data_IF_833411227265
#
_entry.id   IF_833411227265
#
_cell.length_a   1.000
_cell.length_b   1.000
_cell.length_c   1.000
_cell.angle_alpha   90.00
_cell.angle_beta   90.00
_cell.angle_gamma   90.00
#
_symmetry.space_group_name_H-M   'P 1'
#
loop_
_entity.id
_entity.type
_entity.pdbx_description
1 polymer ?
#
# COMPACT_ATOMS: atom_id res chain seq x y z
N UNK A 1 10.15 9.52 -14.48
CA UNK A 1 9.06 8.39 -14.68
C UNK A 1 7.86 9.69 -14.47
N UNK A 2 6.58 9.32 -15.35
CA UNK A 2 5.48 9.91 -15.68
C UNK A 2 4.57 8.88 -14.99
N UNK A 3 3.79 9.55 -14.01
CA UNK A 3 2.04 9.17 -13.77
C UNK A 3 0.93 9.37 -13.69
N UNK A 4 0.30 8.92 -14.39
CA UNK A 4 -0.92 9.87 -14.68
C UNK A 4 -2.39 9.33 -13.60
N UNK A 5 -2.81 10.16 -12.82
CA UNK A 5 -3.74 10.20 -11.77
C UNK A 5 -5.07 11.03 -12.23
N UNK A 6 -5.80 10.16 -12.39
CA UNK A 6 -7.21 10.54 -12.14
C UNK A 6 -7.84 10.51 -11.05
N UNK A 7 -8.23 12.27 -10.64
CA UNK A 7 -8.71 12.46 -9.19
C UNK A 7 -10.29 12.28 -9.29
N UNK A 8 -10.76 11.22 -8.15
CA UNK A 8 -12.31 10.94 -8.28
C UNK A 8 -13.06 12.24 -7.25
N UNK A 9 -12.64 12.47 -6.61
CA UNK A 9 -13.12 13.99 -5.60
C UNK A 9 -12.07 14.78 -5.70
N UNK A 10 -12.20 16.05 -4.77
CA UNK A 10 -11.45 17.47 -5.37
C UNK A 10 -10.81 17.21 -3.62
N UNK A 11 -9.52 15.94 -3.50
CA UNK A 11 -9.09 16.18 -2.29
C UNK A 11 -7.78 17.24 -3.32
N UNK A 12 -7.07 17.49 -1.88
CA UNK A 12 -5.35 17.77 -2.07
C UNK A 12 -4.74 16.92 -3.49
N UNK A 13 -4.36 17.90 -4.09
CA UNK A 13 -3.01 17.23 -5.57
C UNK A 13 -2.49 16.28 -4.82
N UNK A 14 -2.37 15.29 -5.19
CA UNK A 14 -0.78 14.02 -4.57
C UNK A 14 0.80 14.22 -5.03
N UNK A 15 1.46 14.79 -4.54
CA UNK A 15 2.53 15.41 -4.86
C UNK A 15 4.17 14.54 -4.19
N UNK A 16 4.89 14.44 -4.45
CA UNK A 16 6.28 13.96 -4.13
C UNK A 16 6.39 14.91 -3.13
N UNK A 17 7.11 14.67 -1.68
CA UNK A 17 7.62 15.51 -0.87
C UNK A 17 8.99 15.49 -0.47
N UNK A 18 9.45 17.11 -0.60
CA UNK A 18 10.71 17.17 -1.17
C UNK A 18 12.04 16.51 -0.43
N UNK A 19 11.78 15.81 0.97
CA UNK A 19 12.70 14.51 1.62
C UNK A 19 12.11 13.58 1.67
N UNK A 20 11.30 12.87 1.21
CA UNK A 20 10.62 11.49 1.32
C UNK A 20 10.89 11.10 0.33
N UNK A 21 11.00 9.31 0.20
CA UNK A 21 10.64 8.92 -0.90
C UNK A 21 9.36 8.32 -1.37
N UNK A 22 8.33 7.92 -0.12
CA UNK A 22 7.16 7.61 -1.11
C UNK A 22 6.48 8.97 -0.68
N UNK A 23 5.18 8.36 -1.60
CA UNK A 23 4.18 9.66 -1.92
C UNK A 23 3.00 9.21 -0.77
N UNK A 24 2.71 10.52 -0.23
CA UNK A 24 1.58 10.36 0.75
C UNK A 24 0.18 10.34 -0.02
N UNK A 25 -0.79 9.66 0.18
CA UNK A 25 -2.04 9.26 0.12
C UNK A 25 -3.09 10.13 0.79
N UNK A 26 -4.37 10.50 0.76
CA UNK A 26 -5.16 11.14 0.98
C UNK A 26 -6.76 10.34 0.89
N UNK A 27 -7.27 10.52 2.24
CA UNK A 27 -8.74 9.91 2.32
C UNK A 27 -9.24 10.75 1.85
N UNK A 28 -10.54 9.96 0.87
CA UNK A 28 -10.99 10.97 0.06
C UNK A 28 -12.48 11.72 0.17
N UNK A 29 -12.87 11.31 2.06
CA UNK A 29 -14.20 11.44 2.31
C UNK A 29 -13.56 11.44 4.10
N UNK A 30 -14.76 11.53 4.43
CA UNK A 30 -15.15 11.30 6.12
C UNK A 30 -14.93 9.78 6.49
N UNK A 31 -14.16 9.18 8.03
CA UNK A 31 -14.95 7.90 8.10
C UNK A 31 -14.89 7.63 9.56
N UNK A 32 -15.88 7.10 10.16
CA UNK A 32 -15.85 7.15 11.88
C UNK A 32 -15.77 5.62 11.70
N UNK A 33 -14.53 4.63 12.41
CA UNK A 33 -14.48 4.04 12.74
C UNK A 33 -14.60 3.29 14.21
N UNK A 34 -15.40 2.40 14.55
CA UNK A 34 -15.62 1.39 15.78
C UNK A 34 -14.60 0.31 16.59
N UNK A 35 -13.68 0.16 17.31
CA UNK A 35 -12.90 -1.15 17.33
C UNK A 35 -13.62 -2.39 16.76
N UNK A 36 -12.63 -2.75 15.75
CA UNK A 36 -13.20 -3.98 15.65
C UNK A 36 -13.72 -3.98 14.26
N UNK A 37 -14.16 -2.80 13.33
CA UNK A 37 -14.52 -2.58 12.61
C UNK A 37 -13.83 -2.76 10.92
N UNK A 38 -13.68 -3.40 10.73
CA UNK A 38 -13.00 -2.98 8.83
C UNK A 38 -13.61 -2.43 7.65
N UNK A 39 -12.86 -1.81 7.26
CA UNK A 39 -13.53 -0.84 6.59
C UNK A 39 -12.44 -0.42 4.89
N UNK A 40 -12.79 -0.09 3.96
CA UNK A 40 -12.03 -0.37 2.76
C UNK A 40 -11.75 1.39 2.56
N UNK A 41 -10.86 2.32 2.90
CA UNK A 41 -10.61 4.03 2.90
C UNK A 41 -10.52 3.97 1.48
N UNK A 42 -11.64 4.63 0.97
CA UNK A 42 -11.28 5.39 -0.45
C UNK A 42 -10.11 6.23 -0.36
N UNK A 43 -8.92 6.05 -1.49
CA UNK A 43 -7.99 7.30 -1.57
C UNK A 43 -8.56 8.41 -2.66
N UNK A 44 -9.61 8.19 -3.13
CA UNK A 44 -10.05 9.11 -4.36
C UNK A 44 -9.27 9.25 -5.61
N UNK A 45 -8.65 8.24 -6.19
CA UNK A 45 -7.76 8.06 -7.26
C UNK A 45 -7.91 7.11 -8.07
N UNK A 46 -7.66 7.05 -9.19
CA UNK A 46 -7.12 5.90 -10.00
C UNK A 46 -5.67 6.53 -10.84
N UNK A 47 -4.85 5.23 -10.88
CA UNK A 47 -3.52 5.91 -11.20
C UNK A 47 -2.98 4.75 -12.40
N UNK A 48 -2.65 5.77 -13.37
CA UNK A 48 -1.67 4.91 -13.89
C UNK A 48 -0.21 4.70 -13.95
N UNK A 49 0.49 3.75 -14.04
CA UNK A 49 1.41 3.69 -13.66
C UNK A 49 2.25 3.63 -15.14
N UNK A 50 3.97 3.89 -15.27
CA UNK A 50 4.22 3.23 -16.58
C UNK A 50 4.29 1.86 -16.16
N UNK A 51 4.99 1.14 -17.75
CA UNK A 51 4.71 -0.24 -18.27
C UNK A 51 6.14 -0.26 -17.84
N UNK A 52 6.02 -1.50 -17.19
CA UNK A 52 7.02 -2.83 -16.07
C UNK A 52 6.94 -2.31 -15.07
N UNK A 53 6.41 -1.30 -14.57
CA UNK A 53 6.66 -0.87 -13.00
C UNK A 53 4.85 -1.24 -12.25
N UNK A 54 5.24 -1.53 -11.11
CA UNK A 54 3.74 -2.01 -10.06
C UNK A 54 4.27 -0.55 -8.75
N UNK A 55 3.11 -0.80 -8.11
CA UNK A 55 3.26 0.23 -7.08
C UNK A 55 2.61 -0.63 -5.16
N UNK A 56 3.60 -0.04 -4.46
CA UNK A 56 3.44 -0.62 -3.34
C UNK A 56 2.59 0.24 -2.59
N UNK A 57 1.69 -0.03 -1.39
CA UNK A 57 0.72 0.62 -0.29
C UNK A 57 1.14 0.11 0.82
N UNK A 58 1.26 1.13 1.63
CA UNK A 58 1.73 1.23 3.18
C UNK A 58 1.16 2.14 3.65
N UNK A 59 1.39 1.59 5.14
CA UNK A 59 0.61 2.98 5.88
C UNK A 59 1.66 3.76 6.70
N UNK A 60 1.67 5.22 6.70
CA UNK A 60 2.10 6.10 7.21
C UNK A 60 3.22 5.59 8.45
N UNK A 61 4.29 6.05 9.04
CA UNK A 61 5.02 5.81 10.45
C UNK A 61 3.61 6.27 11.11
N UNK A 62 3.29 7.43 11.14
CA UNK A 62 1.93 8.30 12.08
C UNK A 62 0.81 7.47 12.08
N UNK A 63 0.49 6.47 11.06
CA UNK A 63 -0.60 6.32 10.57
C UNK A 63 -1.80 5.43 12.53
N UNK A 64 -1.02 4.53 12.70
CA UNK A 64 -1.50 3.69 13.78
C UNK A 64 -1.49 4.91 15.29
N UNK A 65 -0.67 5.35 15.42
CA UNK A 65 -0.12 6.61 16.46
C UNK A 65 -1.50 7.48 16.09
N UNK A 66 -1.76 8.10 15.18
CA UNK A 66 -3.35 9.36 15.26
C UNK A 66 -4.75 8.53 15.13
N UNK A 67 -4.29 7.04 14.66
CA UNK A 67 -5.97 6.72 14.14
C UNK A 67 -5.71 5.13 14.98
N UNK A 68 -5.16 4.48 15.19
CA UNK A 68 -5.53 3.22 15.67
C UNK A 68 -5.60 2.26 14.77
N UNK A 69 -5.71 2.81 12.89
CA UNK A 69 -5.74 1.78 12.29
C UNK A 69 -4.48 0.82 11.95
N UNK A 70 -4.73 -0.04 11.66
CA UNK A 70 -4.11 -1.29 10.99
C UNK A 70 -4.42 -1.60 9.49
N UNK A 71 -3.34 -1.60 8.29
CA UNK A 71 -3.74 -2.09 6.91
C UNK A 71 -3.37 -3.48 7.42
N UNK A 72 -4.94 -4.21 6.59
CA UNK A 72 -4.90 -5.69 6.92
C UNK A 72 -4.63 -6.51 6.07
N UNK A 73 -3.84 -6.11 4.50
CA UNK A 73 -3.06 -6.74 3.93
C UNK A 73 -1.10 -6.46 4.53
N UNK A 74 -1.11 -5.74 5.22
CA UNK A 74 0.35 -5.16 4.89
C UNK A 74 0.86 -4.36 4.34
N UNK A 75 1.23 -4.83 2.79
CA UNK A 75 1.47 -4.11 1.90
C UNK A 75 -0.05 -3.91 1.01
N UNK A 76 -0.38 -3.09 0.17
CA UNK A 76 -0.93 -3.09 -0.71
C UNK A 76 -0.01 -3.38 -1.92
N UNK A 77 -0.44 -4.68 -2.28
CA UNK A 77 0.47 -4.63 -3.97
C UNK A 77 -0.94 -4.14 -5.50
N UNK A 78 -0.47 -3.18 -6.10
CA UNK A 78 -1.39 -2.60 -7.07
C UNK A 78 -0.75 -2.87 -8.35
N UNK A 79 -0.93 -3.73 -9.01
CA UNK A 79 -0.76 -4.49 -10.21
C UNK A 79 -0.43 -3.22 -11.25
N UNK A 80 0.17 -2.64 -11.94
CA UNK A 80 0.33 -2.35 -13.62
C UNK A 80 -1.24 -2.53 -14.20
N UNK A 81 -2.05 -3.23 -14.53
CA UNK A 81 -2.73 -3.51 -15.14
C UNK A 81 -4.53 -3.07 -13.79
N UNK A 82 -4.30 -2.82 -13.10
CA UNK A 82 -5.35 -1.86 -12.20
C UNK A 82 -5.21 -0.32 -11.88
N UNK A 83 -5.82 0.01 -13.36
CA UNK A 83 -5.08 1.12 -14.02
C UNK A 83 -6.72 1.81 -14.96
N UNK A 84 -7.66 1.52 -14.82
CA UNK A 84 -8.85 1.59 -15.19
C UNK A 84 -9.39 3.04 -14.41
N UNK A 85 -10.67 3.51 -15.52
CA UNK A 85 -11.30 4.91 -14.62
C UNK A 85 -11.83 4.38 -13.23
N UNK A 86 -12.11 3.10 -13.30
CA UNK A 86 -12.53 2.75 -12.02
C UNK A 86 -12.22 1.90 -11.14
N UNK A 87 -11.12 1.56 -11.26
CA UNK A 87 -9.95 1.02 -10.41
C UNK A 87 -9.67 1.72 -9.64
N UNK A 88 -10.27 2.36 -8.39
CA UNK A 88 -9.78 3.39 -7.50
C UNK A 88 -9.23 2.95 -6.03
N UNK A 89 -8.27 3.32 -6.08
CA UNK A 89 -6.95 2.89 -4.94
C UNK A 89 -7.81 3.42 -3.60
N UNK A 90 -7.59 1.70 -2.66
CA UNK A 90 -8.16 2.05 -0.97
C UNK A 90 -7.30 1.35 -0.61
N UNK A 91 -7.39 1.74 0.84
CA UNK A 91 -6.28 1.06 1.78
C UNK A 91 -7.45 0.33 2.74
N UNK A 92 -7.34 -0.83 2.63
CA UNK A 92 -7.39 -1.80 4.11
C UNK A 92 -7.31 -1.82 5.79
N UNK A 93 -8.21 -1.52 6.08
CA UNK A 93 -7.97 -1.33 7.98
C UNK A 93 -8.89 -1.79 8.50
N UNK A 94 -8.50 -2.53 9.70
CA UNK A 94 -8.60 -2.64 11.07
C UNK A 94 -9.31 -1.69 11.96
N UNK A 95 -9.55 -0.99 12.41
CA UNK A 95 -9.86 -0.35 13.41
C UNK A 95 -9.30 -1.01 15.17
N UNK A 96 -8.03 -0.41 15.75
CA UNK A 96 -8.15 -1.07 16.83
C UNK A 96 -8.98 -0.21 18.27
N UNK A 97 -9.30 1.23 17.91
CA UNK A 97 -10.03 1.80 18.36
C UNK A 97 -10.79 2.85 18.12
N UNK A 98 -11.53 3.48 18.70
CA UNK A 98 -12.38 4.63 17.69
C UNK A 98 -11.72 5.65 16.94
N UNK A 99 -11.95 5.49 15.62
CA UNK A 99 -11.07 6.95 14.37
C UNK A 99 -11.89 7.27 14.05
N UNK A 100 -11.43 8.22 13.86
CA UNK A 100 -12.35 9.62 13.42
C UNK A 100 -10.74 10.16 12.17
N UNK A 101 -11.17 10.01 11.12
CA UNK A 101 -10.14 10.27 9.84
C UNK A 101 -11.26 11.54 8.60
N UNK A 102 -10.41 12.12 8.26
CA UNK A 102 -10.91 13.26 7.77
C UNK A 102 -10.73 12.95 6.39
N UNK A 103 -11.60 13.69 5.50
CA UNK A 103 -11.22 14.18 4.15
C UNK A 103 -9.34 14.85 3.88
N UNK A 104 -9.03 14.38 3.04
CA UNK A 104 -7.56 15.20 3.02
C UNK A 104 -6.31 14.73 4.30
N UNK A 105 -6.98 13.90 5.00
CA UNK A 105 -5.76 13.42 5.60
C UNK A 105 -5.23 11.87 5.52
N UNK A 106 -3.65 12.69 5.37
CA UNK A 106 -2.95 11.73 4.46
C UNK A 106 -2.07 10.59 5.80
N UNK A 107 -3.29 9.24 5.46
CA UNK A 107 -3.39 8.23 5.90
C UNK A 107 -2.56 6.66 5.49
N UNK A 108 -1.68 6.87 4.03
CA UNK A 108 -1.23 6.20 3.44
C UNK A 108 0.05 6.79 2.85
N UNK A 109 0.60 6.06 1.99
CA UNK A 109 1.72 6.07 1.41
C UNK A 109 1.85 5.06 0.09
N UNK A 110 2.46 5.48 -0.86
CA UNK A 110 3.27 4.41 -2.07
C UNK A 110 4.44 4.79 -2.48
N UNK A 111 4.82 3.88 -2.97
CA UNK A 111 6.34 3.65 -4.04
C UNK A 111 5.87 2.80 -5.36
N UNK A 112 6.88 3.19 -6.34
CA UNK A 112 6.84 2.56 -7.55
C UNK A 112 7.69 1.78 -7.79
N UNK A 113 7.65 0.69 -8.00
CA UNK A 113 8.77 -0.43 -8.23
C UNK A 113 8.75 -1.06 -9.70
N UNK A 114 9.88 -1.76 -10.32
CA UNK A 114 10.03 -2.40 -10.92
C UNK A 114 9.06 -3.85 -11.08
N UNK A 115 8.34 -3.98 -11.97
CA UNK A 115 8.04 -5.07 -11.80
C UNK A 115 8.91 -6.37 -11.73
N UNK A 116 8.79 -7.56 -11.52
CA UNK A 116 9.19 -8.81 -11.16
C UNK A 116 9.97 -9.48 -12.46
N UNK A 117 10.79 -9.63 -12.75
CA UNK A 117 10.95 -10.09 -14.10
C UNK A 117 9.88 -11.74 -14.31
N UNK A 118 9.91 -12.35 -15.77
CA UNK A 118 9.58 -13.05 -16.16
C UNK A 118 9.90 -14.33 -15.15
N UNK A 119 9.14 -15.42 -14.37
CA UNK A 119 10.08 -16.16 -13.97
C UNK A 119 9.33 -17.86 -14.46
N UNK A 120 10.12 -18.53 -14.46
CA UNK A 120 10.15 -19.69 -14.76
C UNK A 120 10.00 -20.69 -13.78
N UNK A 121 8.73 -21.44 -13.54
CA UNK A 121 9.16 -22.25 -11.96
C UNK A 121 8.84 -23.46 -12.98
N UNK A 122 9.85 -24.34 -12.20
CA UNK A 122 10.29 -25.37 -12.73
C UNK A 122 10.15 -26.93 -11.16
N UNK A 123 9.57 -27.83 -11.38
CA UNK A 123 9.20 -28.41 -10.10
C UNK A 123 10.58 -29.52 -10.59
N UNK A 124 11.59 -29.63 -9.25
CA UNK A 124 12.45 -30.66 -9.25
C UNK A 124 12.55 -31.49 -8.09
N UNK A 125 13.40 -32.40 -7.63
CA UNK A 125 13.56 -33.72 -7.10
C UNK A 125 14.30 -33.42 -5.69
N UNK A 126 15.06 -32.21 -6.12
CA UNK A 126 16.11 -31.99 -5.30
C UNK A 126 16.81 -30.23 -5.75
N UNK A 127 16.88 -29.31 -4.88
CA UNK A 127 17.75 -28.38 -4.67
C UNK A 127 19.18 -28.35 -5.20
N UNK A 128 19.97 -29.32 -4.97
CA UNK A 128 21.19 -29.75 -4.68
C UNK A 128 22.14 -28.78 -4.25
N UNK A 129 21.57 -28.08 -2.72
CA UNK A 129 22.17 -26.96 -2.05
C UNK A 129 22.27 -27.28 -0.72
N UNK A 130 23.50 -26.82 -0.03
CA UNK A 130 23.10 -27.24 1.24
C UNK A 130 22.51 -25.96 2.04
N UNK A 131 21.30 -27.36 2.96
CA UNK A 131 20.75 -26.24 4.07
C UNK A 131 21.59 -25.60 5.02
N UNK A 132 20.77 -24.10 4.91
CA UNK A 132 21.14 -23.46 5.52
C UNK A 132 20.60 -22.94 6.93
N UNK A 133 19.46 -23.60 7.44
CA UNK A 133 18.71 -22.97 8.23
C UNK A 133 18.18 -21.54 8.53
N UNK A 134 16.92 -21.63 8.93
CA UNK A 134 16.27 -20.35 9.50
C UNK A 134 15.28 -20.72 10.86
N UNK A 135 15.02 -19.43 11.22
CA UNK A 135 13.62 -19.68 12.74
C UNK A 135 14.81 -19.97 13.60
N UNK A 136 15.80 -19.04 13.71
CA UNK A 136 16.38 -19.43 14.77
C UNK A 136 17.55 -20.71 15.34
N UNK A 137 17.80 -21.07 13.67
CA UNK A 137 18.44 -22.36 13.99
C UNK A 137 20.12 -21.82 14.33
N UNK A 138 20.25 -20.58 14.11
CA UNK A 138 21.95 -20.18 14.52
C UNK A 138 21.74 -19.69 15.77
N UNK A 139 20.64 -19.92 16.59
CA UNK A 139 20.79 -19.51 18.06
C UNK A 139 20.07 -17.95 18.81
N UNK A 140 20.36 -17.48 19.41
CA UNK A 140 19.50 -16.59 20.25
C UNK A 140 20.90 -15.81 20.99
N UNK A 141 21.99 -15.81 20.84
CA UNK A 141 23.14 -15.24 21.39
C UNK A 141 24.51 -14.95 20.12
#
# INVERSE_FOLDING_TARGET
MKIEILYHTDIEPIQPLPNGDWIDLRASKDYTLFPGDFALIDLGVSIKLPDGYEAHLAPRSSTFKNWGIIQTNSVGVIDNSFAGNNDIWCMPVYATRIATIYKNDRIAQFRIVPKMPPVDIVKVDSLDSPNRGGFGSTGTN
#
